data_IF_933948762534
#
_entry.id   IF_933948762534
#
_cell.length_a   1.000
_cell.length_b   1.000
_cell.length_c   1.000
_cell.angle_alpha   90.00
_cell.angle_beta   90.00
_cell.angle_gamma   90.00
#
_symmetry.space_group_name_H-M   'P 1'
#
loop_
_entity.id
_entity.type
_entity.pdbx_description
1 polymer ?
#
# COMPACT_ATOMS: atom_id res chain seq x y z
N UNK A 1 -7.32 3.36 -19.97
CA UNK A 1 -8.06 1.84 -19.90
C UNK A 1 -9.17 1.87 -19.18
N UNK A 2 -10.20 1.51 -19.22
CA UNK A 2 -11.56 1.42 -18.01
C UNK A 2 -11.92 -0.43 -18.14
N UNK A 3 -11.45 -0.75 -16.99
CA UNK A 3 -12.00 -2.45 -16.55
C UNK A 3 -13.33 -2.43 -15.95
N UNK A 4 -14.05 -3.19 -16.60
CA UNK A 4 -15.48 -3.38 -16.05
C UNK A 4 -15.71 -4.07 -15.08
N UNK A 5 -16.63 -4.05 -14.02
CA UNK A 5 -16.59 -4.00 -12.45
C UNK A 5 -16.36 -5.68 -12.18
N UNK A 6 -17.10 -6.43 -13.50
CA UNK A 6 -17.28 -7.58 -13.10
C UNK A 6 -16.48 -8.40 -13.51
N UNK A 7 -14.70 -8.14 -14.13
CA UNK A 7 -13.70 -8.33 -14.81
C UNK A 7 -12.71 -7.61 -13.98
N UNK A 8 -12.87 -6.73 -13.22
CA UNK A 8 -12.27 -6.23 -11.98
C UNK A 8 -12.47 -7.35 -10.78
N UNK A 9 -13.55 -7.52 -10.23
CA UNK A 9 -13.82 -8.80 -9.73
C UNK A 9 -13.20 -10.06 -10.29
N UNK A 10 -13.68 -10.80 -10.86
CA UNK A 10 -13.23 -12.03 -11.75
C UNK A 10 -11.57 -12.12 -11.42
N UNK A 11 -10.84 -11.33 -11.92
CA UNK A 11 -9.32 -10.89 -11.58
C UNK A 11 -8.62 -10.12 -9.65
N UNK A 12 -9.45 -10.46 -9.35
CA UNK A 12 -9.48 -10.24 -7.61
C UNK A 12 -8.71 -8.35 -7.40
N UNK A 13 -8.77 -7.50 -8.32
CA UNK A 13 -8.40 -6.14 -8.45
C UNK A 13 -9.45 -5.65 -8.07
N UNK A 14 -9.09 -4.78 -7.26
CA UNK A 14 -10.20 -3.56 -6.10
C UNK A 14 -9.73 -2.23 -6.26
N UNK A 15 -10.11 -1.47 -5.68
CA UNK A 15 -9.57 0.33 -5.44
C UNK A 15 -8.00 0.12 -5.03
N UNK A 16 -7.19 0.88 -5.38
CA UNK A 16 -5.76 0.31 -4.14
C UNK A 16 -4.72 -0.23 -4.75
N UNK A 17 -5.47 -2.11 -5.54
CA UNK A 17 -4.58 -3.20 -5.84
C UNK A 17 -3.42 -2.41 -6.50
N UNK A 18 -2.22 -2.77 -6.32
CA UNK A 18 -1.36 -2.69 -7.53
C UNK A 18 -1.22 -4.06 -8.14
N UNK A 19 -1.00 -3.20 -9.24
CA UNK A 19 -0.82 -4.16 -10.85
C UNK A 19 0.15 -3.75 -12.02
N UNK A 20 0.76 -5.00 -12.38
CA UNK A 20 1.59 -5.07 -13.28
C UNK A 20 0.61 -5.29 -15.13
N UNK A 21 1.16 -3.73 -15.58
CA UNK A 21 0.99 -3.39 -16.97
C UNK A 21 1.61 -3.86 -18.34
N UNK A 22 1.37 -4.91 -18.88
CA UNK A 22 2.13 -5.49 -19.98
C UNK A 22 1.77 -5.07 -20.99
N UNK A 23 2.39 -4.66 -22.32
CA UNK A 23 1.62 -4.47 -23.35
C UNK A 23 2.30 -5.82 -24.46
N UNK A 24 1.67 -6.50 -24.98
CA UNK A 24 2.54 -7.26 -25.97
C UNK A 24 1.30 -7.13 -27.93
N UNK A 25 1.78 -7.41 -28.68
CA UNK A 25 1.50 -7.53 -29.84
C UNK A 25 -0.36 -8.30 -30.08
N UNK A 26 -1.30 -7.44 -30.04
CA UNK A 26 -2.54 -8.58 -29.84
C UNK A 26 -3.19 -8.40 -28.49
N UNK A 27 -2.70 -8.27 -27.59
CA UNK A 27 -3.04 -8.51 -25.95
C UNK A 27 -2.42 -7.75 -24.96
N UNK A 28 -3.07 -7.38 -24.00
CA UNK A 28 -2.62 -6.41 -22.52
C UNK A 28 -2.61 -7.67 -21.56
N UNK A 29 -1.66 -8.01 -21.05
CA UNK A 29 -1.71 -8.52 -19.74
C UNK A 29 -1.89 -7.53 -18.60
N UNK A 30 -2.42 -7.88 -17.21
CA UNK A 30 -2.85 -7.23 -15.96
C UNK A 30 -2.24 -8.26 -15.10
N UNK A 31 -1.14 -7.95 -14.27
CA UNK A 31 -1.07 -9.32 -13.22
C UNK A 31 -0.97 -8.21 -11.85
N UNK A 32 -1.80 -8.97 -10.86
CA UNK A 32 -1.97 -8.69 -9.72
C UNK A 32 -0.22 -8.10 -9.15
N UNK A 33 0.43 -7.56 -8.24
CA UNK A 33 2.00 -7.62 -8.25
C UNK A 33 1.68 -7.32 -6.32
N UNK A 34 2.29 -8.53 -5.85
CA UNK A 34 2.70 -8.36 -4.17
C UNK A 34 3.51 -7.67 -4.16
N UNK A 35 3.32 -6.03 -4.75
CA UNK A 35 4.26 -5.05 -4.02
C UNK A 35 4.57 -4.67 -3.02
N UNK A 36 5.48 -5.18 -2.29
CA UNK A 36 5.62 -4.32 -0.78
C UNK A 36 6.89 -3.43 -0.81
N UNK A 37 5.98 -2.57 -0.64
CA UNK A 37 6.95 -0.91 -0.74
C UNK A 37 8.23 -1.44 -0.39
N UNK A 38 9.32 -0.72 -1.05
CA UNK A 38 10.59 -0.91 -0.34
C UNK A 38 10.91 0.22 1.04
N UNK A 39 11.71 -0.19 1.78
CA UNK A 39 12.04 1.02 3.17
C UNK A 39 11.84 2.21 2.20
N UNK A 40 12.54 2.62 2.02
CA UNK A 40 13.02 3.90 1.03
C UNK A 40 11.68 4.51 0.78
N UNK A 41 10.51 3.80 0.09
CA UNK A 41 9.84 4.03 -0.40
C UNK A 41 8.08 4.22 0.95
N UNK A 42 8.68 3.41 1.84
CA UNK A 42 7.86 3.64 3.00
C UNK A 42 8.13 5.15 3.88
N UNK A 43 9.14 5.04 3.86
CA UNK A 43 10.16 6.41 4.33
C UNK A 43 9.53 7.95 3.74
N UNK A 44 9.88 7.56 2.35
CA UNK A 44 9.15 8.56 1.73
C UNK A 44 7.73 8.89 1.70
N UNK A 45 7.10 8.04 2.44
CA UNK A 45 5.29 8.07 2.38
C UNK A 45 5.14 8.16 3.86
N UNK A 46 6.07 8.52 4.79
CA UNK A 46 5.87 8.90 6.39
C UNK A 46 5.41 10.02 6.23
N UNK A 47 4.32 10.69 6.76
CA UNK A 47 3.91 11.70 7.37
C UNK A 47 3.77 11.79 8.71
N UNK A 48 4.51 13.00 9.56
CA UNK A 48 4.90 12.96 11.15
C UNK A 48 3.62 13.40 11.80
N UNK A 49 2.74 13.98 11.03
CA UNK A 49 1.60 14.21 11.64
C UNK A 49 0.44 12.76 11.70
N UNK A 50 0.65 12.09 10.71
CA UNK A 50 -0.25 10.79 10.56
C UNK A 50 -0.08 9.84 10.74
N UNK A 51 1.50 9.13 11.28
CA UNK A 51 2.24 8.33 11.72
C UNK A 51 3.48 8.75 13.15
N UNK A 52 3.59 9.92 13.29
CA UNK A 52 4.27 10.39 13.94
C UNK A 52 2.98 10.23 15.69
N UNK A 53 3.03 8.85 16.39
CA UNK A 53 2.14 8.94 17.54
C UNK A 53 2.54 7.46 18.12
N UNK A 54 3.85 7.04 18.36
CA UNK A 54 3.75 6.12 19.44
C UNK A 54 2.46 6.90 21.00
N UNK A 55 1.40 6.34 20.73
CA UNK A 55 0.76 7.27 21.65
C UNK A 55 0.35 5.58 22.72
N UNK A 56 1.80 6.13 23.55
CA UNK A 56 1.60 5.37 25.02
C UNK A 56 0.54 5.45 25.65
N UNK A 57 -0.07 4.68 25.16
CA UNK A 57 -1.74 4.49 26.15
C UNK A 57 -2.01 3.85 26.98
N UNK A 58 -0.36 3.96 28.38
CA UNK A 58 -0.80 2.82 29.66
C UNK A 58 -0.01 4.26 30.00
N UNK A 59 -0.80 4.22 31.62
CA UNK A 59 0.04 5.26 32.67
C UNK A 59 1.00 5.00 33.22
N UNK A 60 1.91 6.14 33.20
CA UNK A 60 3.75 6.18 33.16
C UNK A 60 4.02 5.02 34.26
N UNK A 61 4.85 4.31 34.18
CA UNK A 61 5.07 3.36 35.36
C UNK A 61 6.28 4.21 35.86
N UNK A 62 7.04 4.62 35.61
CA UNK A 62 8.63 5.39 36.40
C UNK A 62 8.58 6.98 35.28
N UNK A 63 9.73 7.76 36.44
CA UNK A 63 10.30 8.72 36.11
C UNK A 63 11.31 8.66 34.86
N UNK A 64 11.40 8.97 33.65
CA UNK A 64 12.20 8.71 32.67
C UNK A 64 13.68 9.63 33.13
N UNK A 65 14.28 9.24 33.69
CA UNK A 65 15.89 9.42 33.65
C UNK A 65 16.57 10.59 32.38
N UNK A 66 16.53 11.71 32.53
CA UNK A 66 17.04 12.68 31.88
C UNK A 66 18.60 12.75 31.23
#
# INVERSE_FOLDING_TARGET
>A
MRLNKLVAKAAGIVDGTHVRVIAQPGKIIVEMTDRKPTLNEMLASFDKTRHGGEVMAFAPVGKEAC
#
